data_IF_419391749339
#
_entry.id   IF_419391749339
#
_cell.length_a   1.000
_cell.length_b   1.000
_cell.length_c   1.000
_cell.angle_alpha   90.00
_cell.angle_beta   90.00
_cell.angle_gamma   90.00
#
_symmetry.space_group_name_H-M   'P 1'
#
loop_
_entity.id
_entity.type
_entity.pdbx_description
1 polymer ?
#
# COMPACT_ATOMS: atom_id res chain seq x y z
N UNK A 1 -13.38 -45.04 40.98
CA UNK A 1 -12.20 -44.49 40.87
C UNK A 1 -12.07 -43.67 39.35
N UNK A 2 -12.35 -45.41 38.88
CA UNK A 2 -11.87 -45.45 36.76
C UNK A 2 -13.38 -43.94 36.23
N UNK A 3 -14.13 -44.14 36.78
CA UNK A 3 -14.87 -42.47 35.97
C UNK A 3 -14.70 -41.78 36.09
N UNK A 4 -13.99 -41.19 37.55
CA UNK A 4 -13.32 -39.45 37.71
C UNK A 4 -11.94 -39.37 37.15
N UNK A 5 -11.02 -40.42 36.91
CA UNK A 5 -9.88 -40.31 36.19
C UNK A 5 -10.32 -40.21 34.70
N UNK A 6 -11.30 -41.04 33.76
CA UNK A 6 -11.84 -40.38 32.34
C UNK A 6 -12.45 -38.83 32.42
N UNK A 7 -12.91 -38.37 33.39
CA UNK A 7 -13.76 -36.61 33.94
C UNK A 7 -12.19 -35.93 34.01
N UNK A 8 -11.03 -36.65 34.38
CA UNK A 8 -10.13 -35.66 34.55
C UNK A 8 -9.32 -35.74 33.57
N UNK A 9 -9.60 -36.75 32.47
CA UNK A 9 -8.40 -36.82 31.18
C UNK A 9 -9.26 -36.22 30.21
N UNK A 10 -10.51 -36.24 30.23
CA UNK A 10 -11.28 -35.38 28.98
C UNK A 10 -11.30 -33.77 29.46
N UNK A 11 -11.37 -33.24 30.36
CA UNK A 11 -11.42 -32.06 30.67
C UNK A 11 -9.65 -31.20 30.42
N UNK A 12 -8.80 -31.98 31.11
CA UNK A 12 -7.20 -32.18 30.60
C UNK A 12 -7.16 -32.02 29.26
N UNK A 13 -7.32 -32.39 28.12
CA UNK A 13 -7.61 -32.75 26.76
C UNK A 13 -8.25 -31.27 26.44
N UNK A 14 -9.36 -30.68 26.82
CA UNK A 14 -10.23 -29.89 26.73
C UNK A 14 -9.87 -28.22 26.51
N UNK A 15 -8.63 -28.29 28.08
CA UNK A 15 -7.61 -26.87 28.03
C UNK A 15 -6.60 -27.05 27.61
N UNK A 16 -5.99 -28.59 26.87
CA UNK A 16 -4.37 -28.29 26.16
C UNK A 16 -5.27 -27.81 24.32
N UNK A 17 -6.42 -28.12 24.47
CA UNK A 17 -6.89 -26.93 23.22
C UNK A 17 -7.23 -25.80 22.78
N UNK A 18 -7.45 -25.51 24.04
CA UNK A 18 -7.60 -23.62 23.96
C UNK A 18 -6.31 -22.87 24.52
N UNK A 19 -5.23 -23.59 24.67
CA UNK A 19 -3.95 -23.00 24.25
C UNK A 19 -2.69 -22.91 22.74
N UNK A 20 -4.08 -23.48 22.05
CA UNK A 20 -2.84 -24.03 20.72
C UNK A 20 -3.43 -22.42 19.75
N UNK A 21 -3.95 -21.00 20.28
CA UNK A 21 -3.58 -20.01 19.04
C UNK A 21 -2.51 -19.26 19.78
N UNK A 22 -1.23 -19.47 19.09
CA UNK A 22 -0.20 -19.27 19.14
C UNK A 22 0.19 -17.58 19.36
N UNK A 23 0.02 -16.91 20.46
CA UNK A 23 0.85 -15.74 20.01
C UNK A 23 1.84 -15.04 19.56
N UNK A 24 2.11 -14.96 18.18
CA UNK A 24 3.71 -14.50 17.94
C UNK A 24 4.23 -13.53 18.61
N UNK A 25 4.71 -13.53 19.48
CA UNK A 25 5.35 -12.78 20.60
C UNK A 25 6.13 -11.92 19.62
N UNK A 26 5.81 -10.91 18.92
CA UNK A 26 6.42 -9.75 18.47
C UNK A 26 7.91 -9.38 18.83
N UNK A 27 8.81 -10.35 18.66
CA UNK A 27 10.48 -10.26 18.90
C UNK A 27 10.67 -8.25 18.51
N UNK A 28 10.37 -7.62 19.73
CA UNK A 28 10.49 -5.89 19.70
C UNK A 28 12.29 -5.95 19.64
N UNK A 29 12.63 -6.03 18.00
CA UNK A 29 13.17 -5.51 17.11
C UNK A 29 13.16 -4.24 16.52
N UNK A 30 14.11 -3.34 16.41
CA UNK A 30 13.92 -2.26 15.51
C UNK A 30 13.15 -2.78 13.84
N UNK A 31 12.45 -2.98 14.26
CA UNK A 31 11.52 -3.13 12.93
C UNK A 31 11.00 -2.23 12.43
N UNK A 32 11.85 -1.51 10.66
CA UNK A 32 10.91 -0.02 10.10
C UNK A 32 9.41 -0.43 10.18
N UNK A 33 8.92 0.58 10.33
CA UNK A 33 7.46 0.35 10.11
C UNK A 33 7.20 -0.21 8.34
N UNK A 34 6.99 -1.82 8.66
CA UNK A 34 6.14 -2.22 7.10
C UNK A 34 4.69 -2.33 7.10
N UNK A 35 4.53 -1.80 5.82
CA UNK A 35 3.22 -1.77 5.56
C UNK A 35 2.44 -3.01 4.01
N UNK A 36 1.66 -3.76 4.57
CA UNK A 36 1.59 -4.98 3.21
C UNK A 36 0.51 -4.56 2.34
N UNK A 37 0.82 -3.80 1.39
CA UNK A 37 -0.73 -3.79 0.20
C UNK A 37 -1.06 -4.47 -0.31
N UNK A 38 -2.69 -5.26 -0.41
CA UNK A 38 -2.67 -5.85 -0.92
C UNK A 38 -3.81 -5.42 -2.15
N UNK A 39 -3.62 -5.81 -3.73
CA UNK A 39 -4.07 -5.45 -4.41
C UNK A 39 -4.53 -6.80 -5.18
N UNK A 40 -6.16 -6.58 -5.48
CA UNK A 40 -6.38 -7.53 -6.69
C UNK A 40 -6.16 -7.79 -8.06
N UNK A 41 -5.57 -6.63 -8.42
CA UNK A 41 -4.75 -6.63 -9.60
C UNK A 41 -3.53 -5.73 -9.57
N UNK A 42 -2.28 -6.52 -10.47
CA UNK A 42 -1.11 -6.21 -10.36
C UNK A 42 -1.40 -5.75 -11.93
N UNK A 43 0.25 -4.78 -12.12
CA UNK A 43 0.53 -3.82 -13.88
C UNK A 43 1.79 -5.24 -14.18
N UNK A 44 1.69 -5.29 -15.74
CA UNK A 44 2.33 -6.28 -16.39
C UNK A 44 3.89 -5.58 -16.23
N UNK A 45 4.65 -4.38 -16.14
CA UNK A 45 5.15 -3.78 -16.00
C UNK A 45 5.48 -2.79 -15.49
N UNK A 46 6.35 -2.02 -14.67
CA UNK A 46 6.59 -0.89 -14.23
C UNK A 46 7.16 0.07 -14.94
N UNK A 47 6.47 0.19 -16.66
CA UNK A 47 6.63 1.54 -17.40
C UNK A 47 5.03 1.98 -17.64
N UNK A 48 5.28 3.46 -16.87
CA UNK A 48 4.03 3.63 -16.54
C UNK A 48 3.13 4.38 -18.18
N UNK A 49 3.69 3.48 -19.05
CA UNK A 49 3.33 4.02 -20.90
C UNK A 49 2.53 2.78 -21.04
N UNK A 50 2.73 1.52 -20.40
CA UNK A 50 1.77 0.58 -20.82
C UNK A 50 0.79 0.00 -20.20
N UNK A 51 -0.21 0.18 -20.86
CA UNK A 51 -1.76 0.51 -20.85
C UNK A 51 -2.21 0.97 -19.23
N UNK A 52 -2.49 -0.13 -18.38
CA UNK A 52 -2.96 0.35 -16.86
C UNK A 52 -1.78 0.29 -15.88
N UNK A 53 -0.78 0.41 -16.37
CA UNK A 53 0.39 0.13 -15.09
C UNK A 53 0.26 0.93 -14.93
N UNK A 54 0.49 2.69 -15.32
CA UNK A 54 0.50 4.17 -14.67
C UNK A 54 -0.41 3.95 -13.49
N UNK A 55 -1.59 3.48 -13.41
CA UNK A 55 -2.98 3.16 -12.06
C UNK A 55 -2.56 2.54 -11.32
N UNK A 56 -1.29 1.12 -11.55
CA UNK A 56 -1.45 0.42 -10.69
C UNK A 56 -0.29 1.27 -9.55
N UNK A 57 1.23 1.91 -10.33
CA UNK A 57 2.02 2.52 -10.11
C UNK A 57 1.97 3.39 -9.13
N UNK A 58 0.99 3.97 -9.39
CA UNK A 58 0.08 5.25 -8.71
C UNK A 58 -0.53 4.93 -6.96
N UNK A 59 -1.27 3.76 -7.62
CA UNK A 59 -2.13 3.03 -6.15
C UNK A 59 -0.94 2.39 -5.18
N UNK A 60 0.42 1.95 -5.36
CA UNK A 60 1.58 1.06 -4.61
C UNK A 60 1.88 2.33 -4.00
N UNK A 61 2.24 3.53 -4.73
CA UNK A 61 2.74 4.45 -4.20
C UNK A 61 4.59 4.42 -4.97
N UNK A 62 4.66 4.00 -5.83
CA UNK A 62 6.03 3.89 -6.88
C UNK A 62 5.75 5.01 -7.99
N UNK A 63 4.89 5.66 -8.46
CA UNK A 63 4.48 6.73 -9.50
C UNK A 63 3.69 7.66 -8.66
N UNK A 64 4.08 8.94 -9.44
CA UNK A 64 3.42 10.13 -9.08
C UNK A 64 3.09 10.87 -10.34
N UNK A 65 1.74 11.60 -10.22
CA UNK A 65 1.35 11.94 -11.36
C UNK A 65 1.33 13.78 -11.56
N UNK A 66 1.22 14.61 -12.23
CA UNK A 66 1.01 15.62 -12.36
C UNK A 66 0.05 16.86 -11.76
N UNK A 67 -1.10 15.59 -11.99
CA UNK A 67 -2.27 16.36 -11.03
C UNK A 67 -3.52 14.81 -10.49
N UNK A 68 -3.88 15.20 -9.49
CA UNK A 68 -4.86 13.83 -9.21
C UNK A 68 -5.90 14.06 -9.91
N UNK A 69 -7.11 13.00 -9.89
CA UNK A 69 -8.54 13.43 -9.48
C UNK A 69 -9.12 13.58 -8.07
N UNK A 70 -9.90 14.42 -7.82
CA UNK A 70 -10.40 14.30 -6.35
C UNK A 70 -11.81 13.06 -6.23
N UNK A 71 -12.22 13.77 -4.99
CA UNK A 71 -13.27 12.01 -5.02
C UNK A 71 -14.49 13.04 -5.88
N UNK A 72 -14.61 14.48 -5.25
CA UNK A 72 -15.50 15.31 -6.21
C UNK A 72 -15.53 15.79 -7.53
N UNK A 73 -14.43 14.87 -8.26
CA UNK A 73 -14.06 15.01 -9.73
C UNK A 73 -13.12 16.64 -10.14
N UNK A 74 -12.99 16.60 -9.52
CA UNK A 74 -11.78 18.10 -9.48
C UNK A 74 -10.45 17.88 -9.96
N UNK A 75 -9.97 18.36 -10.61
CA UNK A 75 -8.12 18.30 -10.54
C UNK A 75 -7.22 18.97 -9.14
N UNK A 76 -6.73 18.48 -8.29
CA UNK A 76 -6.10 18.47 -7.28
C UNK A 76 -4.24 19.01 -8.05
N UNK A 77 -3.54 19.63 -7.33
CA UNK A 77 -1.81 19.24 -7.56
C UNK A 77 -1.75 18.37 -7.11
N UNK A 78 -0.28 17.34 -7.83
CA UNK A 78 0.38 16.71 -7.12
C UNK A 78 1.85 16.97 -7.36
N UNK A 79 2.39 16.28 -8.91
CA UNK A 79 3.75 16.85 -9.18
C UNK A 79 3.77 18.70 -9.61
N UNK A 80 2.67 19.06 -10.33
CA UNK A 80 2.83 20.12 -10.85
C UNK A 80 1.58 20.88 -9.91
N UNK A 81 2.32 22.02 -9.33
CA UNK A 81 1.33 23.21 -8.21
C UNK A 81 0.59 23.46 -9.39
N UNK A 82 0.54 24.21 -10.72
CA UNK A 82 -0.36 24.60 -11.36
C UNK A 82 -0.41 24.16 -12.75
N UNK A 83 -1.37 24.46 -13.79
CA UNK A 83 -1.46 24.85 -14.88
C UNK A 83 -2.07 25.43 -16.00
N UNK A 84 -1.90 25.24 -17.18
CA UNK A 84 -2.80 26.84 -17.96
C UNK A 84 -3.25 25.66 -19.04
N UNK A 85 -3.92 25.73 -20.10
CA UNK A 85 -4.54 25.66 -21.20
C UNK A 85 -4.08 26.79 -22.20
N UNK A 86 -2.99 26.70 -22.53
CA UNK A 86 -2.19 27.67 -23.45
C UNK A 86 -3.17 28.05 -24.96
N UNK A 87 -3.57 27.10 -25.51
CA UNK A 87 -4.14 26.74 -26.69
C UNK A 87 -4.72 25.46 -26.88
N UNK A 88 -5.87 25.07 -27.54
CA UNK A 88 -6.75 23.85 -27.85
C UNK A 88 -5.85 22.43 -27.67
N UNK A 89 -4.69 22.69 -28.15
CA UNK A 89 -3.51 21.76 -28.20
C UNK A 89 -2.35 21.88 -26.80
N UNK A 90 -2.27 22.80 -26.52
CA UNK A 90 -1.10 23.40 -25.49
C UNK A 90 -1.16 22.95 -24.33
N UNK A 91 -1.03 22.44 -23.18
CA UNK A 91 -0.80 22.27 -21.35
C UNK A 91 0.54 22.96 -21.61
N UNK A 92 0.95 23.83 -20.59
CA UNK A 92 1.60 24.11 -19.55
C UNK A 92 1.46 23.74 -18.09
N UNK A 93 2.90 22.96 -17.91
CA UNK A 93 2.32 22.96 -16.27
C UNK A 93 3.89 22.75 -15.39
N UNK A 94 3.42 23.92 -14.48
CA UNK A 94 4.31 24.18 -13.43
C UNK A 94 4.57 23.01 -12.60
N UNK A 95 5.90 22.64 -12.74
CA UNK A 95 6.61 21.33 -11.71
C UNK A 95 6.84 22.06 -10.68
N UNK A 96 6.51 21.67 -9.20
CA UNK A 96 6.95 22.17 -8.28
C UNK A 96 8.24 21.79 -8.33
N UNK A 97 9.01 22.99 -7.20
CA UNK A 97 10.60 22.94 -6.75
C UNK A 97 11.00 21.48 -6.42
N UNK A 98 12.45 21.28 -5.86
CA UNK A 98 12.75 20.19 -5.16
C UNK A 98 12.33 19.00 -4.99
N UNK A 99 11.46 18.66 -6.27
CA UNK A 99 10.97 17.14 -7.00
C UNK A 99 12.68 16.33 -7.45
N UNK A 100 12.62 15.38 -6.99
CA UNK A 100 13.78 14.04 -7.19
C UNK A 100 12.91 12.65 -7.67
N UNK A 101 13.78 12.45 -8.97
CA UNK A 101 13.33 11.22 -9.02
C UNK A 101 13.81 10.05 -8.10
N UNK A 102 13.49 8.98 -7.95
CA UNK A 102 13.86 7.84 -7.50
C UNK A 102 15.46 7.49 -7.18
N UNK A 103 16.41 7.61 -8.13
CA UNK A 103 17.56 8.14 -8.17
C UNK A 103 18.07 9.12 -7.17
N UNK A 104 17.47 10.37 -7.25
CA UNK A 104 17.70 11.35 -6.48
C UNK A 104 17.90 12.15 -7.05
N UNK A 105 17.49 12.13 -8.52
CA UNK A 105 18.47 13.59 -9.40
C UNK A 105 17.00 14.40 -9.72
N UNK A 106 17.39 15.69 -9.78
CA UNK A 106 16.34 16.79 -9.86
C UNK A 106 15.35 16.25 -10.92
N UNK A 107 14.29 16.62 -10.54
CA UNK A 107 13.22 16.37 -12.06
C UNK A 107 13.35 18.09 -12.65
#
# INVERSE_FOLDING_TARGET
>A
MKRWLLACLTMLCMVALLVGCGSDTAKDGKQGKHMNVGLYWFGETLDPTHEWDAWTLTRIGAGENLAVVTPDMKFAPQLADSWENVDPTTWKFHIRENVKFHNGTPM
#
